data_IF_247041246797
#
_entry.id   IF_247041246797
#
_cell.length_a   1.000
_cell.length_b   1.000
_cell.length_c   1.000
_cell.angle_alpha   90.00
_cell.angle_beta   90.00
_cell.angle_gamma   90.00
#
_symmetry.space_group_name_H-M   'P 1'
#
loop_
_entity.id
_entity.type
_entity.pdbx_description
1 polymer ?
#
# COMPACT_ATOMS: atom_id res chain seq x y z
N UNK A 1 18.00 -2.31 2.97
CA UNK A 1 16.87 -2.78 1.95
C UNK A 1 17.83 -2.77 0.70
N UNK A 2 17.51 -3.89 -0.20
CA UNK A 2 17.74 -3.47 -1.71
C UNK A 2 16.16 -3.25 -2.53
N UNK A 3 16.18 -2.37 -3.47
CA UNK A 3 15.65 -1.77 -4.26
C UNK A 3 14.32 -2.53 -4.95
N UNK A 4 14.44 -4.03 -5.42
CA UNK A 4 13.58 -4.55 -5.65
C UNK A 4 12.55 -5.23 -4.18
N UNK A 5 13.35 -5.76 -3.17
CA UNK A 5 12.43 -5.77 -2.16
C UNK A 5 11.86 -4.40 -1.66
N UNK A 6 12.19 -3.45 -2.05
CA UNK A 6 11.79 -2.63 -0.80
C UNK A 6 10.28 -1.90 -1.95
N UNK A 7 10.38 -2.25 -3.56
CA UNK A 7 8.90 -1.56 -3.95
C UNK A 7 7.63 -2.73 -3.34
N UNK A 8 8.54 -4.38 -3.41
CA UNK A 8 7.89 -5.44 -3.00
C UNK A 8 6.83 -4.76 -1.46
N UNK A 9 7.47 -4.51 -0.69
CA UNK A 9 7.28 -4.27 0.43
C UNK A 9 5.90 -2.73 0.52
N UNK A 10 6.37 -2.09 -0.28
CA UNK A 10 5.29 -0.90 -0.81
C UNK A 10 4.18 -1.33 -1.62
N UNK A 11 4.09 -2.02 -2.57
CA UNK A 11 2.76 -2.82 -2.89
C UNK A 11 2.97 -2.97 -4.27
N UNK A 12 4.07 -2.92 -4.83
CA UNK A 12 4.34 -2.75 -6.20
C UNK A 12 4.49 -4.05 -6.79
N UNK A 13 4.07 -5.51 -6.25
CA UNK A 13 3.49 -6.39 -6.86
C UNK A 13 4.97 -7.25 -6.54
N UNK A 14 4.90 -8.69 -7.78
CA UNK A 14 6.00 -9.34 -7.07
C UNK A 14 7.43 -8.85 -7.70
N UNK A 15 8.27 -10.33 -7.24
CA UNK A 15 9.92 -9.53 -7.15
C UNK A 15 10.17 -9.65 -8.69
N UNK A 16 9.15 -10.28 -9.40
CA UNK A 16 9.45 -10.34 -10.81
C UNK A 16 9.03 -9.16 -11.20
N UNK A 17 7.84 -8.39 -11.14
CA UNK A 17 7.31 -7.31 -11.10
C UNK A 17 8.17 -6.02 -11.00
N UNK A 18 8.35 -6.10 -9.81
CA UNK A 18 9.66 -4.83 -9.14
C UNK A 18 10.52 -5.22 -10.46
N UNK A 19 11.40 -6.07 -10.79
CA UNK A 19 12.20 -6.30 -11.24
C UNK A 19 12.33 -5.67 -12.99
N UNK A 20 10.99 -5.87 -13.41
CA UNK A 20 10.80 -5.21 -14.41
C UNK A 20 10.44 -3.38 -14.54
N UNK A 21 9.58 -3.20 -13.34
CA UNK A 21 9.59 -1.80 -13.43
C UNK A 21 10.70 -1.17 -13.23
N UNK A 22 12.04 -1.79 -12.61
CA UNK A 22 13.15 -0.67 -12.34
C UNK A 22 14.34 -0.71 -13.99
N UNK A 23 14.00 -2.02 -14.49
CA UNK A 23 14.64 -2.43 -16.38
C UNK A 23 14.14 -0.98 -16.81
N UNK A 24 12.75 -1.19 -16.75
CA UNK A 24 12.09 -0.41 -17.99
C UNK A 24 12.09 1.00 -17.37
N UNK A 25 13.23 1.21 -16.60
CA UNK A 25 13.31 3.52 -15.93
C UNK A 25 12.19 3.98 -15.72
N UNK A 26 10.99 3.04 -15.17
CA UNK A 26 9.97 3.59 -14.23
C UNK A 26 10.20 3.78 -12.50
N UNK A 27 11.52 3.39 -12.42
CA UNK A 27 11.54 3.74 -10.80
C UNK A 27 12.83 5.05 -10.71
N UNK A 28 12.42 6.28 -9.93
CA UNK A 28 13.59 7.09 -9.44
C UNK A 28 13.13 6.95 -7.79
N UNK A 29 14.44 7.33 -7.79
CA UNK A 29 15.29 7.73 -6.30
C UNK A 29 15.87 8.86 -6.25
N UNK A 30 15.37 9.99 -5.06
CA UNK A 30 15.73 11.35 -5.39
C UNK A 30 15.74 11.78 -6.75
N UNK A 31 14.94 12.02 -7.57
CA UNK A 31 15.01 12.53 -8.90
C UNK A 31 15.87 11.76 -9.96
N UNK A 32 16.74 10.43 -9.58
CA UNK A 32 16.98 9.99 -10.89
C UNK A 32 16.87 8.75 -11.38
N UNK A 33 16.90 8.27 -11.96
CA UNK A 33 16.55 6.75 -12.82
C UNK A 33 17.68 5.85 -12.10
N UNK A 34 17.37 4.84 -11.59
CA UNK A 34 17.98 3.64 -10.74
C UNK A 34 17.46 2.39 -11.86
N UNK A 35 18.84 1.99 -12.29
CA UNK A 35 18.56 0.49 -13.09
C UNK A 35 18.90 -0.57 -12.29
N UNK A 36 19.63 -0.83 -11.38
CA UNK A 36 19.96 -1.87 -10.55
C UNK A 36 18.81 -2.46 -9.50
N UNK A 37 18.30 -3.46 -10.11
CA UNK A 37 17.31 -4.20 -8.63
C UNK A 37 18.14 -4.36 -7.15
N UNK A 38 19.27 -4.64 -7.25
CA UNK A 38 19.96 -4.58 -5.96
C UNK A 38 20.26 -3.35 -5.08
N UNK A 39 20.38 -2.91 -5.77
CA UNK A 39 20.77 -1.08 -5.32
C UNK A 39 20.73 -1.17 -3.73
N UNK A 40 21.19 -0.89 -2.62
CA UNK A 40 20.74 -0.32 -1.29
C UNK A 40 20.36 0.73 -1.10
N UNK A 41 19.50 0.21 -0.39
CA UNK A 41 18.64 2.33 0.00
C UNK A 41 19.24 2.13 1.36
N UNK A 42 19.14 3.63 1.29
CA UNK A 42 18.69 4.34 2.88
C UNK A 42 17.25 4.63 3.21
N UNK A 43 16.45 3.72 4.15
CA UNK A 43 14.65 3.86 4.17
C UNK A 43 14.59 5.20 4.78
N UNK A 44 15.28 5.81 5.48
CA UNK A 44 14.57 6.50 6.85
C UNK A 44 14.14 8.15 5.81
N UNK A 45 12.87 8.50 5.87
CA UNK A 45 12.05 9.62 5.38
C UNK A 45 12.90 9.17 3.71
N UNK A 46 12.92 8.11 3.11
CA UNK A 46 12.93 7.69 1.77
C UNK A 46 12.01 7.79 0.78
N UNK A 47 11.53 8.90 -0.20
CA UNK A 47 10.88 9.48 -1.07
C UNK A 47 11.06 8.57 -2.56
N UNK A 48 10.28 8.13 -3.12
CA UNK A 48 10.78 7.68 -4.76
C UNK A 48 9.31 7.57 -5.64
N UNK A 49 10.32 7.74 -6.94
CA UNK A 49 8.63 7.84 -7.81
C UNK A 49 8.77 6.33 -8.87
N UNK A 50 7.32 6.13 -9.21
CA UNK A 50 6.99 4.75 -9.84
C UNK A 50 6.14 4.92 -11.42
N UNK A 51 6.58 5.22 -11.93
CA UNK A 51 5.80 5.50 -13.50
C UNK A 51 5.24 7.14 -13.22
N UNK A 52 6.16 8.16 -12.50
CA UNK A 52 5.44 9.13 -12.80
C UNK A 52 4.51 9.95 -11.41
N UNK A 53 4.70 8.78 -10.81
CA UNK A 53 3.73 9.41 -9.72
C UNK A 53 4.77 9.10 -8.61
N UNK A 54 4.44 10.29 -7.28
CA UNK A 54 5.69 10.51 -6.23
C UNK A 54 5.25 9.59 -4.83
N UNK A 55 6.01 8.98 -4.27
CA UNK A 55 5.74 7.79 -3.27
C UNK A 55 6.69 7.73 -2.11
N UNK A 56 6.30 7.53 -0.81
CA UNK A 56 6.91 7.84 1.12
C UNK A 56 7.13 7.01 1.01
N UNK A 57 8.50 5.81 1.37
CA UNK A 57 8.57 4.67 2.17
C UNK A 57 7.71 4.94 3.53
N UNK A 58 7.07 3.68 3.62
CA UNK A 58 6.71 3.59 4.78
C UNK A 58 6.44 2.02 5.36
N UNK A 59 7.29 1.87 6.54
CA UNK A 59 7.04 0.45 7.09
C UNK A 59 5.93 -0.10 7.13
N UNK A 60 4.65 0.30 7.46
CA UNK A 60 3.58 0.05 8.15
C UNK A 60 2.91 1.52 7.71
N UNK A 61 1.49 1.16 7.27
CA UNK A 61 0.89 2.24 6.95
C UNK A 61 -0.23 2.44 8.05
N UNK A 62 -1.16 3.03 8.31
CA UNK A 62 -2.00 3.13 9.80
C UNK A 62 -3.42 4.74 8.77
N UNK A 63 -4.39 4.16 8.30
CA UNK A 63 -5.03 4.78 7.89
C UNK A 63 -6.63 5.29 7.99
N UNK A 64 -6.96 6.26 8.74
CA UNK A 64 -7.94 6.62 9.10
C UNK A 64 -9.16 7.10 8.14
N UNK A 65 -10.44 6.21 8.05
CA UNK A 65 -10.93 7.03 6.79
C UNK A 65 -12.82 6.93 7.55
N UNK A 66 -13.02 8.01 6.99
CA UNK A 66 -14.49 8.60 7.29
C UNK A 66 -15.17 7.84 6.60
N UNK A 67 -15.98 6.83 7.18
CA UNK A 67 -16.35 5.72 6.61
C UNK A 67 -17.73 6.14 5.76
N UNK A 68 -17.93 6.63 4.36
CA UNK A 68 -19.27 6.55 3.84
C UNK A 68 -20.38 5.40 4.17
N UNK A 69 -21.76 5.97 4.37
CA UNK A 69 -22.84 4.63 3.96
C UNK A 69 -22.54 3.95 2.60
N UNK A 70 -23.15 2.36 2.82
CA UNK A 70 -23.39 1.93 1.83
C UNK A 70 -22.16 1.01 1.32
N UNK A 71 -20.84 1.19 2.20
CA UNK A 71 -19.43 0.44 1.77
C UNK A 71 -19.67 -0.93 3.41
N UNK A 72 -19.26 -1.78 2.49
CA UNK A 72 -19.14 -3.27 3.87
C UNK A 72 -17.53 -2.99 4.15
N UNK A 73 -16.87 -3.52 5.56
CA UNK A 73 -15.90 -3.27 5.58
C UNK A 73 -15.09 -5.07 4.92
N UNK A 74 -15.31 -5.72 4.10
CA UNK A 74 -14.89 -6.80 3.47
C UNK A 74 -14.56 -6.85 2.58
N UNK A 75 -13.06 -7.40 2.01
CA UNK A 75 -12.45 -7.97 0.68
C UNK A 75 -13.78 -8.15 -0.34
N UNK A 76 -14.97 -9.05 0.11
CA UNK A 76 -15.43 -9.84 -0.78
C UNK A 76 -16.81 -9.17 -0.51
N UNK A 77 -16.96 -8.11 -0.76
CA UNK A 77 -18.96 -7.28 -0.76
C UNK A 77 -19.55 -8.11 -2.05
N UNK A 78 -20.56 -8.61 -1.62
CA UNK A 78 -21.80 -9.36 -2.29
C UNK A 78 -22.85 -8.52 -3.07
N UNK A 79 -23.18 -7.35 -1.84
CA UNK A 79 -24.56 -6.57 -2.47
C UNK A 79 -23.86 -5.18 -2.22
N UNK A 80 -23.47 -4.67 -1.50
CA UNK A 80 -22.47 -3.43 -1.49
C UNK A 80 -20.98 -3.35 -1.86
N UNK A 81 -21.22 -1.89 -2.12
CA UNK A 81 -19.40 -1.66 -2.11
C UNK A 81 -18.31 -1.97 -1.02
N UNK A 82 -17.54 -2.26 -1.44
CA UNK A 82 -15.91 -2.38 -0.46
C UNK A 82 -15.56 -1.35 0.02
N UNK A 83 -15.18 -0.93 1.27
CA UNK A 83 -14.36 0.22 1.70
C UNK A 83 -12.76 -0.14 0.91
N UNK A 84 -12.51 -0.89 0.58
CA UNK A 84 -11.11 -1.23 -0.37
C UNK A 84 -11.24 -0.77 -1.80
N UNK A 85 -12.65 -0.70 -2.11
CA UNK A 85 -12.64 0.24 -3.31
C UNK A 85 -12.01 1.75 -3.50
N UNK A 86 -12.19 2.15 -2.23
CA UNK A 86 -11.95 3.79 -1.99
C UNK A 86 -10.07 3.53 -2.23
N UNK A 87 -9.70 2.87 -2.18
CA UNK A 87 -8.04 2.87 -2.22
C UNK A 87 -7.42 2.60 -3.09
N UNK A 88 -6.19 2.83 -3.70
CA UNK A 88 -5.52 2.40 -4.97
C UNK A 88 -5.12 1.04 -5.02
N UNK A 89 -4.91 0.44 -5.89
CA UNK A 89 -3.98 -0.88 -6.00
C UNK A 89 -2.73 -1.25 -5.14
N UNK A 90 -2.33 0.07 -5.07
CA UNK A 90 -0.76 -0.15 -4.40
C UNK A 90 -1.22 0.07 -3.13
N UNK A 91 -1.30 0.62 -2.57
CA UNK A 91 -2.38 -0.10 -1.09
C UNK A 91 -3.29 -1.00 -0.67
N UNK A 92 -3.40 -1.51 -1.75
CA UNK A 92 -4.47 -3.32 -1.51
C UNK A 92 -3.54 -4.18 -1.49
N UNK A 93 -2.37 -3.67 -2.41
CA UNK A 93 -1.47 -4.84 -2.60
C UNK A 93 -0.78 -5.16 -1.36
N UNK A 94 -0.78 -4.05 -0.13
CA UNK A 94 0.13 -4.34 0.67
C UNK A 94 -0.34 -5.27 1.87
N UNK A 95 -1.84 -5.40 1.72
CA UNK A 95 -2.45 -6.60 2.80
C UNK A 95 -3.08 -5.83 3.47
N UNK A 96 -3.95 -4.74 3.22
CA UNK A 96 -4.80 -3.79 4.05
C UNK A 96 -5.95 -4.14 4.64
N UNK A 97 -6.23 -4.23 5.63
CA UNK A 97 -7.16 -4.58 6.67
C UNK A 97 -7.76 -3.37 7.55
N UNK A 98 -9.04 -3.92 7.36
CA UNK A 98 -9.82 -2.93 8.40
C UNK A 98 -9.85 -3.03 10.21
N UNK A 99 -9.18 -2.55 11.13
CA UNK A 99 -9.28 -2.67 12.17
C UNK A 99 -10.37 -2.27 13.02
N UNK A 100 -11.53 -3.52 13.29
CA UNK A 100 -12.98 -3.67 13.75
C UNK A 100 -13.50 -3.81 11.96
N UNK A 101 -15.00 -3.56 12.47
CA UNK A 101 -15.76 -3.33 11.33
C UNK A 101 -16.94 -2.34 12.02
N UNK A 102 -17.57 -1.76 10.62
CA UNK A 102 -19.00 -0.85 10.70
C UNK A 102 -19.78 -2.04 9.99
N UNK A 103 -21.06 -1.91 10.15
CA UNK A 103 -22.06 -2.04 8.97
C UNK A 103 -21.87 -1.26 7.89
N UNK A 104 -22.40 -1.53 7.06
CA UNK A 104 -22.73 -0.98 5.74
C UNK A 104 -23.37 0.28 5.75
N UNK A 105 -24.17 0.19 6.70
CA UNK A 105 -25.08 1.53 6.74
C UNK A 105 -24.35 2.77 7.46
N UNK A 106 -23.44 1.93 8.39
CA UNK A 106 -23.05 3.26 9.64
C UNK A 106 -22.05 3.97 8.86
N UNK A 107 -22.04 5.11 9.13
CA UNK A 107 -20.85 6.38 8.91
C UNK A 107 -19.90 6.25 10.07
N UNK A 108 -19.05 6.53 10.07
CA UNK A 108 -17.54 6.83 11.18
C UNK A 108 -16.55 6.78 11.16
N UNK A 109 -15.56 6.88 11.89
CA UNK A 109 -14.04 6.09 11.73
C UNK A 109 -13.98 4.87 11.63
N UNK A 110 -13.12 4.67 10.75
CA UNK A 110 -12.94 2.90 10.51
C UNK A 110 -11.24 3.21 10.37
N UNK A 111 -10.48 2.51 11.09
CA UNK A 111 -9.08 2.51 11.01
C UNK A 111 -8.65 1.30 10.06
N UNK A 112 -7.61 1.68 8.88
CA UNK A 112 -7.09 0.29 8.42
C UNK A 112 -5.63 0.29 8.48
N UNK A 113 -5.03 -1.03 8.01
CA UNK A 113 -3.83 -1.29 8.58
C UNK A 113 -3.42 -2.60 7.69
N UNK A 114 -2.05 -2.15 7.04
CA UNK A 114 -1.62 -3.40 6.93
C UNK A 114 -0.59 -4.24 7.82
N UNK A 115 -0.24 -3.67 9.24
CA UNK A 115 0.52 -4.20 10.32
C UNK A 115 -0.34 -5.39 10.87
N UNK A 116 0.06 -6.40 10.70
CA UNK A 116 -0.45 -7.22 11.19
C UNK A 116 -0.27 -7.65 12.48
N UNK A 117 1.18 -7.44 12.80
CA UNK A 117 0.99 -7.74 14.47
C UNK A 117 0.36 -6.90 15.16
N UNK A 118 0.59 -5.30 14.57
CA UNK A 118 -0.63 -4.72 15.94
C UNK A 118 -2.42 -5.06 15.70
N UNK A 119 -2.98 -5.78 15.09
CA UNK A 119 -4.35 -6.54 14.49
C UNK A 119 -3.86 -7.48 15.37
N UNK A 120 -2.96 -7.98 15.93
CA UNK A 120 -3.27 -9.38 16.63
C UNK A 120 -3.04 -9.23 18.23
N UNK A 121 -2.79 -7.97 18.28
CA UNK A 121 -2.59 -7.28 19.85
C UNK A 121 -3.79 -6.56 20.16
N UNK A 122 -4.95 -6.43 19.44
CA UNK A 122 -5.97 -5.90 19.76
C UNK A 122 -6.71 -7.08 20.45
#
# INVERSE_FOLDING_TARGET
>A
MILEKMLQSQGFGSRKNCQNLIKNGAVQIQGEIVSDPKLKLKLDQLEFNVSGQTYQYREKVYIALNKPAGYECSHQATHHFSVFELFDQVLLERGLQCVGRLDQDTTGLLLLTDDGQFLQAL
#
